data_IF_520594567669
#
_entry.id   IF_520594567669
#
_cell.length_a   1.000
_cell.length_b   1.000
_cell.length_c   1.000
_cell.angle_alpha   90.00
_cell.angle_beta   90.00
_cell.angle_gamma   90.00
#
_symmetry.space_group_name_H-M   'P 1'
#
loop_
_entity.id
_entity.type
_entity.pdbx_description
1 polymer ?
#
# COMPACT_ATOMS: atom_id res chain seq x y z
N UNK A 1 -14.62 -7.79 -19.82
CA UNK A 1 -15.39 -8.44 -18.79
C UNK A 1 -16.66 -7.12 -18.45
N UNK A 2 -17.38 -7.43 -18.30
CA UNK A 2 -18.53 -6.61 -17.51
C UNK A 2 -18.04 -6.18 -15.94
N UNK A 3 -18.05 -5.57 -15.57
CA UNK A 3 -17.69 -4.71 -14.06
C UNK A 3 -19.09 -4.34 -13.64
N UNK A 4 -20.03 -3.89 -13.98
CA UNK A 4 -21.47 -3.25 -13.54
C UNK A 4 -21.38 -3.62 -12.08
N UNK A 5 -21.77 -2.76 -11.22
CA UNK A 5 -22.67 -2.67 -10.06
C UNK A 5 -21.03 -3.76 -9.05
N UNK A 6 -20.19 -3.37 -10.07
CA UNK A 6 -19.14 -4.02 -8.75
C UNK A 6 -17.93 -2.47 -8.05
N UNK A 7 -17.98 -2.33 -7.07
CA UNK A 7 -17.30 -1.42 -5.98
C UNK A 7 -15.76 -1.75 -6.11
N UNK A 8 -15.02 -1.16 -6.52
CA UNK A 8 -13.44 -1.61 -7.06
C UNK A 8 -12.70 -0.57 -5.54
N UNK A 9 -11.86 -0.86 -5.10
CA UNK A 9 -10.92 -0.18 -4.19
C UNK A 9 -9.63 -0.19 -4.53
N UNK A 10 -8.37 0.93 -4.84
CA UNK A 10 -7.46 1.34 -5.37
C UNK A 10 -6.51 1.89 -4.45
N UNK A 11 -5.61 1.44 -3.44
CA UNK A 11 -4.75 2.19 -2.87
C UNK A 11 -3.61 2.11 -3.89
N UNK A 12 -3.15 3.36 -3.74
CA UNK A 12 -1.62 4.01 -4.71
C UNK A 12 -2.09 4.69 -5.83
N UNK A 13 -3.47 4.62 -5.88
CA UNK A 13 -3.98 5.25 -7.06
C UNK A 13 -3.92 6.52 -8.32
N UNK A 14 -2.57 7.30 -7.51
CA UNK A 14 -1.85 8.61 -7.62
C UNK A 14 -0.87 8.62 -8.88
N UNK A 15 -0.48 6.98 -9.10
CA UNK A 15 0.29 7.07 -10.46
C UNK A 15 0.72 5.42 -10.73
N UNK A 16 0.99 5.50 -11.38
CA UNK A 16 1.29 4.19 -12.31
C UNK A 16 0.67 3.11 -12.39
N UNK A 17 0.56 1.60 -11.25
CA UNK A 17 0.53 0.87 -11.51
C UNK A 17 -1.27 0.45 -10.97
N UNK A 18 -1.48 1.90 -10.38
CA UNK A 18 -2.79 1.96 -9.61
C UNK A 18 -3.39 2.98 -10.23
N UNK A 19 -3.02 4.08 -10.72
CA UNK A 19 -3.82 4.90 -11.77
C UNK A 19 -4.00 3.87 -12.67
N UNK A 20 -3.37 3.60 -13.56
CA UNK A 20 -3.65 2.38 -14.62
C UNK A 20 -5.03 1.78 -14.39
N UNK A 21 -4.53 0.88 -13.16
CA UNK A 21 -5.98 -0.11 -12.67
C UNK A 21 -6.64 0.55 -12.65
N UNK A 22 -6.92 1.80 -12.12
CA UNK A 22 -8.31 2.53 -11.66
C UNK A 22 -9.10 2.65 -13.34
N UNK A 23 -8.43 3.39 -14.00
CA UNK A 23 -8.85 3.91 -15.55
C UNK A 23 -8.94 2.74 -15.94
N UNK A 24 -8.67 1.57 -16.16
CA UNK A 24 -8.88 0.04 -16.94
C UNK A 24 -10.54 -0.25 -16.35
N UNK A 25 -10.48 -0.46 -14.80
CA UNK A 25 -11.62 -0.74 -14.14
C UNK A 25 -12.87 0.12 -13.77
N UNK A 26 -12.79 1.54 -14.55
CA UNK A 26 -13.95 2.54 -14.75
C UNK A 26 -14.39 2.32 -15.90
N UNK A 27 -13.32 2.14 -16.97
CA UNK A 27 -13.48 1.79 -18.60
C UNK A 27 -14.44 0.72 -18.72
N UNK A 28 -14.20 -0.46 -17.52
CA UNK A 28 -15.43 -1.68 -17.67
C UNK A 28 -16.39 -1.61 -16.88
N UNK A 29 -16.74 -0.24 -16.61
CA UNK A 29 -17.75 -0.13 -15.76
C UNK A 29 -18.66 -0.26 -14.23
N UNK A 30 -17.20 -0.68 -13.67
CA UNK A 30 -16.69 -0.71 -11.99
C UNK A 30 -17.02 0.85 -11.66
N UNK A 31 -17.24 0.79 -10.15
CA UNK A 31 -17.12 2.39 -9.20
C UNK A 31 -15.82 2.08 -8.38
N UNK A 32 -15.33 3.00 -9.46
CA UNK A 32 -13.97 3.33 -8.40
C UNK A 32 -13.83 3.84 -7.10
N UNK A 33 -12.91 3.45 -5.95
CA UNK A 33 -12.73 3.97 -5.36
C UNK A 33 -11.16 4.06 -5.21
N UNK A 34 -10.48 5.83 -5.62
CA UNK A 34 -8.96 5.62 -5.42
C UNK A 34 -8.64 6.08 -4.25
N UNK A 35 -7.23 5.83 -3.51
CA UNK A 35 -6.74 5.85 -2.35
C UNK A 35 -5.21 6.61 -2.91
N UNK A 36 -5.08 7.40 -2.36
CA UNK A 36 -3.47 8.05 -2.15
C UNK A 36 -3.46 9.07 -1.36
N UNK A 37 -2.06 9.41 -1.02
CA UNK A 37 -1.42 10.70 0.10
C UNK A 37 -1.41 12.14 -1.02
N UNK A 38 -1.46 12.17 -2.12
CA UNK A 38 -0.90 13.49 -3.20
C UNK A 38 -2.50 13.62 -4.18
N UNK A 39 -3.08 14.60 -3.37
CA UNK A 39 -4.59 14.90 -3.77
C UNK A 39 -4.67 15.56 -5.36
N UNK A 40 -3.94 16.19 -5.90
CA UNK A 40 -3.42 17.02 -6.71
C UNK A 40 -3.63 15.40 -8.03
N UNK A 41 -2.46 14.81 -7.75
CA UNK A 41 -2.72 13.68 -8.73
C UNK A 41 -3.68 12.38 -8.86
N UNK A 42 -4.24 13.11 -7.96
CA UNK A 42 -5.51 11.68 -7.52
C UNK A 42 -6.74 12.04 -8.65
N UNK A 43 -6.51 13.27 -8.33
CA UNK A 43 -7.66 14.17 -9.31
C UNK A 43 -7.59 14.23 -11.20
N UNK A 44 -6.55 14.19 -11.11
CA UNK A 44 -5.51 13.81 -12.49
C UNK A 44 -6.15 12.74 -13.03
N UNK A 45 -6.30 11.76 -11.87
CA UNK A 45 -6.64 9.93 -12.09
C UNK A 45 -8.33 10.31 -12.70
N UNK A 46 -9.19 10.47 -11.06
CA UNK A 46 -10.60 10.94 -11.11
C UNK A 46 -10.79 11.42 -12.70
N UNK A 47 -10.24 12.33 -12.45
CA UNK A 47 -10.78 13.11 -14.49
C UNK A 47 -10.72 11.59 -15.37
N UNK A 48 -9.82 10.84 -15.68
CA UNK A 48 -9.72 9.95 -16.47
C UNK A 48 -10.40 8.84 -16.09
N UNK A 49 -10.69 8.46 -15.05
CA UNK A 49 -11.64 7.45 -14.17
C UNK A 49 -13.34 7.74 -14.91
N UNK A 50 -13.29 8.93 -15.55
CA UNK A 50 -14.62 9.71 -14.83
C UNK A 50 -15.38 9.78 -16.50
N UNK A 51 -15.28 8.29 -16.77
CA UNK A 51 -15.61 7.95 -18.16
C UNK A 51 -17.35 7.14 -17.51
N UNK A 52 -18.42 7.89 -17.14
CA UNK A 52 -19.51 7.91 -17.39
C UNK A 52 -20.56 7.73 -15.85
N UNK A 53 -19.63 7.43 -14.43
CA UNK A 53 -20.47 6.82 -13.52
C UNK A 53 -19.93 7.63 -12.19
N UNK A 54 -20.45 7.64 -11.02
CA UNK A 54 -20.30 8.98 -9.88
C UNK A 54 -18.79 9.18 -9.59
N UNK A 55 -18.45 10.38 -9.22
CA UNK A 55 -17.47 10.75 -8.59
C UNK A 55 -16.55 9.78 -8.17
N UNK A 56 -15.28 9.51 -8.51
CA UNK A 56 -14.34 8.26 -7.26
C UNK A 56 -13.99 9.44 -6.20
N UNK A 57 -14.88 8.76 -5.24
CA UNK A 57 -14.68 9.17 -3.08
C UNK A 57 -13.42 9.04 -3.06
N UNK A 58 -12.66 9.97 -2.42
CA UNK A 58 -11.29 9.54 -1.69
C UNK A 58 -11.73 9.46 -0.09
N UNK A 59 -11.67 8.37 0.15
CA UNK A 59 -11.50 7.74 1.14
C UNK A 59 -10.30 7.56 2.33
N UNK A 60 -9.68 8.42 2.75
CA UNK A 60 -8.58 7.48 3.98
C UNK A 60 -9.39 6.63 4.30
N UNK A 61 -8.98 5.50 4.30
CA UNK A 61 -9.26 4.03 5.16
C UNK A 61 -9.21 4.24 6.64
N UNK A 62 -8.16 4.93 6.89
CA UNK A 62 -7.68 5.58 8.47
C UNK A 62 -8.66 6.07 8.77
N UNK A 63 -9.40 7.48 8.65
CA UNK A 63 -10.18 8.03 8.40
C UNK A 63 -11.49 7.54 8.66
N UNK A 64 -12.23 7.05 7.52
CA UNK A 64 -13.30 6.51 7.34
C UNK A 64 -13.56 4.81 8.52
N UNK A 65 -12.64 4.20 8.42
CA UNK A 65 -12.37 3.73 10.20
C UNK A 65 -12.41 4.15 11.46
N UNK A 66 -11.58 4.96 11.65
CA UNK A 66 -11.61 5.91 12.99
C UNK A 66 -12.75 6.13 13.55
N UNK A 67 -14.00 7.17 12.50
CA UNK A 67 -15.15 7.06 13.00
C UNK A 67 -16.22 5.91 13.62
N UNK A 68 -15.49 4.66 13.69
CA UNK A 68 -15.93 3.15 13.94
C UNK A 68 -15.22 2.89 14.99
N UNK A 69 -14.00 3.39 15.40
CA UNK A 69 -13.23 3.01 16.22
C UNK A 69 -11.93 2.18 16.04
N UNK A 70 -11.72 2.52 14.44
CA UNK A 70 -10.86 0.92 13.77
C UNK A 70 -9.62 1.71 13.57
N UNK A 71 -8.61 0.95 13.61
CA UNK A 71 -7.09 1.66 13.38
C UNK A 71 -6.61 1.26 12.19
N UNK A 72 -6.13 1.64 11.21
CA UNK A 72 -5.58 1.53 10.07
C UNK A 72 -4.46 2.00 9.95
N UNK A 73 -3.25 1.51 9.33
CA UNK A 73 -2.12 1.29 9.22
C UNK A 73 -1.22 1.01 8.43
N UNK A 74 -0.14 1.21 7.78
CA UNK A 74 0.73 0.75 6.52
C UNK A 74 1.74 0.26 7.35
N UNK A 75 2.52 -1.09 7.11
CA UNK A 75 4.13 -1.16 7.02
C UNK A 75 4.44 -1.87 5.46
N UNK A 76 5.45 -0.87 5.71
CA UNK A 76 6.47 -0.87 4.13
C UNK A 76 7.68 -1.41 4.49
N UNK A 77 7.94 -2.83 4.48
CA UNK A 77 9.05 -3.13 4.20
C UNK A 77 10.36 -2.78 3.15
N UNK A 78 11.34 -3.32 3.58
CA UNK A 78 12.70 -3.26 3.12
C UNK A 78 12.72 -4.94 2.55
N UNK A 79 14.36 -5.06 2.04
CA UNK A 79 14.52 -6.70 2.28
C UNK A 79 14.15 -7.79 3.09
N UNK A 80 13.32 -8.55 3.45
CA UNK A 80 12.98 -9.27 4.71
C UNK A 80 13.61 -10.90 4.01
N UNK A 81 14.22 -11.52 4.62
CA UNK A 81 14.00 -12.93 4.50
C UNK A 81 12.82 -13.55 4.71
N UNK A 82 12.09 -14.09 3.16
CA UNK A 82 10.99 -14.73 3.35
C UNK A 82 11.22 -15.96 2.03
N UNK A 83 10.31 -16.88 2.17
CA UNK A 83 10.72 -17.43 1.36
C UNK A 83 10.78 -18.01 0.08
N UNK A 84 9.77 -16.56 -0.27
CA UNK A 84 9.78 -15.57 -2.11
C UNK A 84 10.56 -16.01 -2.98
N UNK A 85 11.99 -15.64 -2.44
CA UNK A 85 12.85 -15.92 -3.85
C UNK A 85 13.44 -16.84 -3.62
N UNK A 86 13.43 -18.46 -2.75
CA UNK A 86 13.21 -19.89 -3.35
C UNK A 86 12.39 -19.96 -3.65
N UNK A 87 11.10 -19.75 -3.65
CA UNK A 87 9.82 -19.92 -4.47
C UNK A 87 10.09 -19.39 -6.00
N UNK A 88 10.45 -17.98 -6.22
CA UNK A 88 11.25 -17.58 -7.62
C UNK A 88 11.59 -18.03 -8.00
N UNK A 89 12.89 -19.10 -7.36
CA UNK A 89 13.97 -19.42 -8.23
C UNK A 89 14.49 -18.56 -8.60
N UNK A 90 15.30 -17.51 -7.51
CA UNK A 90 16.66 -16.78 -7.15
C UNK A 90 16.86 -16.56 -5.81
N UNK A 91 17.35 -17.75 -5.45
CA UNK A 91 18.25 -17.82 -4.17
C UNK A 91 19.30 -16.94 -4.00
N UNK A 92 19.91 -16.57 -5.03
CA UNK A 92 21.30 -15.72 -4.86
C UNK A 92 20.47 -14.26 -4.27
N UNK A 93 19.67 -14.13 -4.69
CA UNK A 93 19.40 -12.48 -4.48
C UNK A 93 19.19 -11.57 -3.07
N UNK A 94 19.33 -12.13 -2.65
CA UNK A 94 19.61 -11.85 -0.93
C UNK A 94 20.82 -11.67 -1.00
N UNK A 95 21.64 -12.29 -0.89
CA UNK A 95 23.20 -12.73 -0.57
C UNK A 95 23.86 -11.12 -1.02
N UNK A 96 23.73 -10.41 -1.49
CA UNK A 96 24.28 -9.24 -1.77
C UNK A 96 23.57 -7.63 -1.14
N UNK A 97 22.32 -8.27 -0.65
CA UNK A 97 21.82 -6.80 -0.09
C UNK A 97 22.26 -6.58 1.09
N UNK A 98 22.86 -7.03 2.16
CA UNK A 98 23.52 -6.72 3.53
C UNK A 98 24.71 -5.64 3.02
N UNK A 99 25.03 -6.10 1.99
CA UNK A 99 25.98 -4.52 2.19
C UNK A 99 25.42 -3.40 1.28
N UNK A 100 24.71 -3.47 1.05
CA UNK A 100 23.94 -2.41 0.39
C UNK A 100 23.32 -1.36 1.22
N UNK A 101 22.57 -2.13 2.32
CA UNK A 101 21.62 -1.48 3.68
C UNK A 101 22.30 -0.85 4.75
N UNK A 102 21.98 0.50 5.20
CA UNK A 102 23.02 1.07 6.15
C UNK A 102 22.54 0.39 7.14
N UNK A 103 22.16 -0.54 7.62
CA UNK A 103 22.04 -1.25 9.01
C UNK A 103 22.87 -2.71 8.80
N UNK A 104 23.52 -2.89 7.46
CA UNK A 104 24.36 -4.04 7.24
C UNK A 104 23.50 -5.09 7.27
N UNK A 105 21.95 -5.45 7.25
CA UNK A 105 21.63 -6.73 7.23
C UNK A 105 20.36 -6.96 6.41
N UNK A 106 19.95 -8.05 6.38
CA UNK A 106 18.35 -7.99 5.70
C UNK A 106 17.27 -8.35 6.51
N UNK A 107 16.69 -7.94 6.89
CA UNK A 107 15.22 -7.72 7.95
C UNK A 107 14.79 -9.04 7.95
N UNK A 108 14.24 -9.54 8.95
CA UNK A 108 13.77 -10.86 9.50
C UNK A 108 12.17 -10.84 9.03
N UNK A 109 11.85 -12.03 8.72
CA UNK A 109 9.91 -12.28 9.08
C UNK A 109 9.33 -11.65 10.24
N UNK A 110 9.89 -12.05 11.40
CA UNK A 110 9.89 -11.88 13.12
C UNK A 110 9.84 -10.18 13.06
N UNK A 111 10.78 -9.66 12.22
CA UNK A 111 11.04 -8.36 13.09
C UNK A 111 9.83 -7.27 12.05
N UNK A 112 9.13 -7.86 11.17
CA UNK A 112 8.05 -6.68 10.86
C UNK A 112 6.56 -7.31 11.52
N UNK A 113 6.97 -8.84 11.68
CA UNK A 113 5.86 -8.81 12.73
C UNK A 113 5.77 -8.53 14.28
N UNK A 114 6.60 -8.33 14.64
CA UNK A 114 6.67 -7.29 16.22
C UNK A 114 6.49 -6.44 15.58
N UNK A 115 6.73 -5.46 14.73
CA UNK A 115 5.94 -4.38 14.74
C UNK A 115 4.50 -4.22 14.36
N UNK A 116 4.28 -5.38 13.94
CA UNK A 116 2.61 -5.43 12.96
C UNK A 116 1.84 -5.24 14.40
N UNK A 117 2.73 -6.77 15.29
CA UNK A 117 1.61 -6.98 16.67
C UNK A 117 1.27 -5.26 17.86
N UNK A 118 2.97 -5.10 17.87
CA UNK A 118 2.81 -3.35 18.19
C UNK A 118 1.75 -2.39 17.74
N UNK A 119 1.39 -2.42 16.19
CA UNK A 119 0.44 -1.38 15.79
C UNK A 119 -0.74 -1.81 16.05
N UNK A 120 -1.11 -3.57 16.18
CA UNK A 120 -2.40 -3.74 16.46
C UNK A 120 -2.65 -3.83 18.02
N UNK A 121 -1.92 -3.32 19.32
CA UNK A 121 -1.85 -3.66 20.55
C UNK A 121 -2.33 -2.01 20.44
N UNK A 122 -2.56 -2.33 21.96
CA UNK A 122 -3.39 -0.95 22.76
C UNK A 122 -2.06 -0.02 23.36
N UNK A 123 -0.66 -0.13 23.26
CA UNK A 123 0.63 0.61 22.92
C UNK A 123 0.42 1.67 21.74
N UNK A 124 -0.53 1.24 20.61
CA UNK A 124 -0.33 1.84 19.63
C UNK A 124 -1.59 2.82 19.51
N UNK A 125 -2.30 2.62 20.45
CA UNK A 125 -4.18 3.30 20.35
C UNK A 125 -4.10 4.71 19.81
N UNK A 126 -2.93 5.16 19.66
CA UNK A 126 -2.99 6.72 19.17
C UNK A 126 -2.62 6.57 17.52
N UNK A 127 -2.25 5.78 17.10
CA UNK A 127 -1.77 5.20 15.92
C UNK A 127 -2.66 5.02 15.08
N UNK A 128 -2.84 5.77 13.68
CA UNK A 128 -4.13 5.63 12.42
C UNK A 128 -3.38 6.22 11.26
N UNK A 129 -3.50 5.72 10.07
CA UNK A 129 -3.37 7.00 8.84
C UNK A 129 -1.59 6.99 8.68
N UNK A 130 -0.95 6.18 9.36
CA UNK A 130 0.84 6.06 8.83
C UNK A 130 0.78 5.04 8.35
N UNK A 131 2.29 5.79 8.10
CA UNK A 131 3.22 4.46 7.33
C UNK A 131 4.41 3.93 8.26
N UNK A 132 5.09 3.06 8.01
CA UNK A 132 5.78 2.39 8.92
C UNK A 132 6.62 1.65 8.40
N UNK A 133 7.83 2.29 7.72
CA UNK A 133 8.90 1.75 7.05
C UNK A 133 9.92 1.23 7.61
N UNK A 134 10.08 -0.40 7.69
CA UNK A 134 11.08 -1.23 8.19
C UNK A 134 11.85 -1.86 7.19
N UNK A 135 13.07 -1.35 6.74
CA UNK A 135 13.91 -1.11 5.52
C UNK A 135 15.15 -1.31 5.44
N UNK A 136 15.39 -1.13 7.16
CA UNK A 136 16.89 -1.17 6.58
C UNK A 136 17.74 0.04 7.01
N UNK A 137 17.15 0.85 6.39
CA UNK A 137 17.86 2.03 6.37
C UNK A 137 17.60 2.49 4.45
N UNK A 138 17.02 1.06 4.09
CA UNK A 138 17.02 1.39 2.07
C UNK A 138 16.98 2.90 1.76
N UNK A 139 15.71 3.80 2.22
CA UNK A 139 15.29 4.72 2.06
C UNK A 139 16.17 5.49 2.07
N UNK A 140 16.98 5.67 3.12
CA UNK A 140 17.59 6.82 3.61
C UNK A 140 19.25 7.51 2.89
N UNK A 141 19.10 6.40 1.57
CA UNK A 141 20.24 6.65 0.39
C UNK A 141 19.54 7.09 -0.83
#
# INVERSE_FOLDING_TARGET
MSFYNKVVLITGASRGIGAATAILFAKEGADVVIVGRNEEKLKEVEEECSIGQETPYYYDIALVLAAHGVRANTVSPGPVETDIFESAGIPEALQNYPGQLPLKKVGKKEEVADLILFLASEKAKSITGSNYITDNGLLLN
#
